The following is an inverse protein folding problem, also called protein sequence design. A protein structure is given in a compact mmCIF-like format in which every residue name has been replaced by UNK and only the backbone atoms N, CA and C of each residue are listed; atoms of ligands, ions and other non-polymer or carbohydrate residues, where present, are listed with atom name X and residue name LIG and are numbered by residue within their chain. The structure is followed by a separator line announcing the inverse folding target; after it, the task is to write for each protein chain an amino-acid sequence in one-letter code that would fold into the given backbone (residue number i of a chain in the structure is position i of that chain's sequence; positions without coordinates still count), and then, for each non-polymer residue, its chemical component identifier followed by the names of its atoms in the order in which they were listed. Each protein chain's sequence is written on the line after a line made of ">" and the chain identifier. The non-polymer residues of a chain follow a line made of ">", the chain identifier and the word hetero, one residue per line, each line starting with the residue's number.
data_IF_584261217013
#
_entry.id   IF_584261217013
#
_cell.length_a   1.000
_cell.length_b   1.000
_cell.length_c   1.000
_cell.angle_alpha   90.00
_cell.angle_beta   90.00
_cell.angle_gamma   90.00
#
_symmetry.space_group_name_H-M   'P 1'
#
loop_
_entity.id
_entity.type
_entity.pdbx_description
1 polymer ?
#
# COMPACT_ATOMS: atom_id res chain seq x y z
N UNK A 1 -92.16 -37.00 5.79
CA UNK A 1 -91.70 -36.94 7.17
C UNK A 1 -90.24 -37.48 7.27
N UNK A 2 -89.07 -36.80 7.36
CA UNK A 2 -87.84 -37.14 8.10
C UNK A 2 -88.17 -38.24 9.23
N UNK A 3 -87.15 -39.44 9.05
CA UNK A 3 -87.32 -40.48 10.21
C UNK A 3 -85.85 -39.26 11.29
N UNK A 4 -86.71 -39.80 12.43
CA UNK A 4 -85.30 -39.07 13.99
C UNK A 4 -84.39 -39.39 13.68
N UNK A 5 -84.01 -39.88 13.02
CA UNK A 5 -81.83 -40.48 12.62
C UNK A 5 -81.52 -39.81 11.72
N UNK A 6 -82.48 -39.24 11.06
CA UNK A 6 -81.88 -38.50 9.39
C UNK A 6 -82.37 -37.29 9.81
N UNK A 7 -82.99 -36.23 10.87
CA UNK A 7 -82.85 -35.05 11.72
C UNK A 7 -82.08 -35.12 12.53
N UNK A 8 -81.21 -36.15 13.22
CA UNK A 8 -80.19 -35.81 14.19
C UNK A 8 -78.78 -35.75 13.32
N UNK A 9 -78.71 -36.59 12.10
CA UNK A 9 -77.67 -36.29 11.39
C UNK A 9 -77.36 -34.74 10.53
N UNK A 10 -78.37 -34.46 10.37
CA UNK A 10 -78.71 -32.85 9.74
C UNK A 10 -78.17 -31.70 10.71
N UNK A 11 -79.13 -32.18 11.80
CA UNK A 11 -78.28 -31.50 13.14
C UNK A 11 -76.52 -31.44 13.36
N UNK A 12 -76.10 -32.60 13.51
CA UNK A 12 -74.66 -33.18 13.11
C UNK A 12 -73.78 -32.33 12.62
N UNK A 13 -74.74 -32.44 10.94
CA UNK A 13 -73.50 -31.70 9.95
C UNK A 13 -73.39 -30.16 10.30
N UNK A 14 -74.77 -29.89 10.35
CA UNK A 14 -74.92 -28.25 10.44
C UNK A 14 -74.15 -27.73 11.51
N UNK A 15 -73.75 -28.46 13.04
CA UNK A 15 -73.10 -28.22 13.79
C UNK A 15 -71.57 -28.06 13.44
N UNK A 16 -71.06 -29.34 13.15
CA UNK A 16 -70.13 -29.38 12.43
C UNK A 16 -69.60 -28.41 11.31
N UNK A 17 -70.37 -27.64 10.53
CA UNK A 17 -70.36 -26.82 9.76
C UNK A 17 -69.85 -25.51 10.14
N UNK A 18 -70.94 -24.98 11.28
CA UNK A 18 -70.87 -24.01 12.04
C UNK A 18 -69.89 -23.83 13.05
N UNK A 19 -69.15 -24.80 13.14
CA UNK A 19 -67.90 -24.89 14.13
C UNK A 19 -66.67 -24.53 13.21
N UNK A 20 -66.79 -25.38 12.11
CA UNK A 20 -65.48 -25.44 10.73
C UNK A 20 -65.17 -23.65 11.11
N UNK A 21 -66.75 -23.17 10.12
CA UNK A 21 -66.29 -21.58 10.19
C UNK A 21 -65.91 -21.17 11.45
N UNK A 22 -66.17 -21.23 12.63
CA UNK A 22 -65.60 -20.25 14.01
C UNK A 22 -64.76 -20.99 13.68
N UNK A 23 -63.63 -21.73 13.64
CA UNK A 23 -62.58 -21.87 13.69
C UNK A 23 -61.86 -21.10 12.45
N UNK A 24 -61.85 -21.30 11.33
CA UNK A 24 -61.69 -20.70 10.14
C UNK A 24 -61.58 -19.02 10.72
N UNK A 25 -62.68 -18.49 11.42
CA UNK A 25 -62.59 -17.28 11.37
C UNK A 25 -61.10 -16.94 12.52
N UNK A 26 -61.19 -17.67 13.67
CA UNK A 26 -60.64 -17.48 14.52
C UNK A 26 -58.83 -17.44 14.47
N UNK A 27 -58.75 -18.69 13.27
CA UNK A 27 -57.49 -18.56 12.66
C UNK A 27 -56.82 -17.49 11.89
N UNK A 28 -58.24 -16.81 10.88
CA UNK A 28 -57.75 -15.45 10.25
C UNK A 28 -57.47 -14.52 11.10
N UNK A 29 -57.78 -14.35 12.33
CA UNK A 29 -57.50 -12.84 13.25
C UNK A 29 -56.39 -13.48 14.06
N UNK A 30 -56.23 -14.83 14.02
CA UNK A 30 -54.59 -14.73 14.74
C UNK A 30 -53.89 -14.89 13.91
N UNK A 31 -54.01 -14.96 12.32
CA UNK A 31 -53.03 -14.80 11.19
C UNK A 31 -52.64 -13.40 11.47
N UNK A 32 -53.97 -12.42 11.15
CA UNK A 32 -53.28 -10.71 11.12
C UNK A 32 -52.91 -10.06 12.16
N UNK A 33 -52.82 -11.05 13.46
CA UNK A 33 -52.61 -10.56 14.74
C UNK A 33 -50.64 -10.40 14.91
N UNK A 34 -50.28 -11.72 14.69
CA UNK A 34 -49.18 -12.35 14.31
C UNK A 34 -48.49 -10.87 13.08
N UNK A 35 -48.93 -11.15 11.54
CA UNK A 35 -48.71 -10.01 10.72
C UNK A 35 -48.41 -9.02 11.60
N UNK A 36 -49.35 -8.13 12.79
CA UNK A 36 -49.24 -7.06 12.64
C UNK A 36 -47.49 -6.63 13.85
N UNK A 37 -48.23 -8.18 14.99
CA UNK A 37 -46.61 -8.43 15.60
C UNK A 37 -45.10 -8.54 15.28
N UNK A 38 -45.18 -9.11 13.76
CA UNK A 38 -44.06 -9.28 12.96
C UNK A 38 -43.42 -7.73 12.36
N UNK A 39 -44.55 -7.11 12.37
CA UNK A 39 -43.97 -5.77 11.38
C UNK A 39 -44.23 -5.01 12.29
N UNK A 40 -44.29 -4.32 13.91
CA UNK A 40 -43.59 -3.63 15.09
C UNK A 40 -41.98 -4.36 15.33
N UNK A 41 -42.13 -5.73 15.27
CA UNK A 41 -40.76 -5.99 15.99
C UNK A 41 -39.57 -5.98 14.57
N UNK A 42 -40.14 -5.91 13.44
CA UNK A 42 -39.83 -5.57 12.30
C UNK A 42 -38.58 -4.22 12.39
N UNK A 43 -40.04 -3.07 13.01
CA UNK A 43 -39.59 -2.24 12.47
C UNK A 43 -38.41 -1.41 13.89
N UNK A 44 -38.83 -2.26 14.87
CA UNK A 44 -37.93 -1.81 16.58
C UNK A 44 -36.07 -2.33 16.20
N UNK A 45 -36.60 -3.46 15.01
CA UNK A 45 -34.98 -4.32 14.61
C UNK A 45 -34.48 -4.03 13.63
N UNK A 46 -34.88 -2.76 12.94
CA UNK A 46 -34.27 -2.36 11.76
C UNK A 46 -33.38 -1.46 12.26
N UNK A 47 -32.20 -1.73 11.89
CA UNK A 47 -30.53 -0.94 12.42
C UNK A 47 -30.89 0.37 11.21
N UNK A 48 -30.33 1.58 12.64
CA UNK A 48 -30.64 3.17 11.49
C UNK A 48 -29.98 2.52 10.59
N UNK A 49 -30.40 3.41 9.41
CA UNK A 49 -29.66 3.29 8.01
C UNK A 49 -27.94 3.83 8.36
N UNK A 50 -27.07 3.85 8.48
CA UNK A 50 -26.13 4.12 8.66
C UNK A 50 -26.01 5.29 7.56
N UNK A 51 -25.47 6.78 7.86
CA UNK A 51 -25.46 7.64 6.26
C UNK A 51 -24.31 6.95 6.19
N UNK A 52 -24.29 7.12 4.38
CA UNK A 52 -23.08 6.42 3.45
C UNK A 52 -21.58 6.69 3.76
N UNK A 53 -21.86 8.18 4.80
CA UNK A 53 -20.03 8.20 4.71
C UNK A 53 -19.57 7.93 5.89
N UNK A 54 -19.76 7.38 7.34
CA UNK A 54 -19.45 6.42 8.33
C UNK A 54 -18.63 5.99 7.74
N UNK A 55 -18.62 4.83 6.78
CA UNK A 55 -17.61 3.42 6.51
C UNK A 55 -16.48 4.64 5.88
N UNK A 56 -16.23 5.65 5.71
CA UNK A 56 -15.03 6.72 4.77
C UNK A 56 -14.54 7.34 5.87
N UNK A 57 -15.07 7.78 6.85
CA UNK A 57 -14.30 7.86 7.97
C UNK A 57 -13.89 7.52 8.52
N UNK A 58 -13.23 6.23 9.02
CA UNK A 58 -12.57 5.72 9.22
C UNK A 58 -11.22 5.05 8.39
N UNK A 59 -11.27 5.73 7.32
CA UNK A 59 -9.96 5.47 6.67
C UNK A 59 -9.23 6.47 6.94
N UNK A 60 -9.63 7.77 7.25
CA UNK A 60 -8.92 8.69 7.94
C UNK A 60 -7.63 8.44 8.32
N UNK A 61 -7.76 8.03 9.54
CA UNK A 61 -6.51 7.84 10.27
C UNK A 61 -5.36 7.19 9.40
N UNK A 62 -5.86 5.80 8.55
CA UNK A 62 -5.02 5.26 8.16
C UNK A 62 -4.20 5.68 7.24
N UNK A 63 -4.94 6.52 6.29
CA UNK A 63 -4.50 7.78 5.16
C UNK A 63 -3.29 8.80 5.94
N UNK A 64 -3.27 9.04 7.05
CA UNK A 64 -2.41 9.95 8.13
C UNK A 64 -1.40 9.49 8.25
N UNK A 65 -1.43 7.88 9.13
CA UNK A 65 -0.26 7.16 9.29
C UNK A 65 0.76 6.70 8.41
N UNK A 66 -0.09 5.86 7.03
CA UNK A 66 0.95 6.33 5.94
C UNK A 66 1.73 6.95 4.93
N UNK A 67 0.90 8.04 5.29
CA UNK A 67 1.39 9.40 4.38
C UNK A 67 2.75 9.59 5.62
N UNK A 68 2.60 9.74 7.14
CA UNK A 68 3.61 9.84 8.12
C UNK A 68 4.95 8.94 7.58
N UNK A 69 4.51 7.62 7.27
CA UNK A 69 5.52 6.63 7.28
C UNK A 69 6.26 7.14 5.71
N UNK A 70 5.77 7.50 4.81
CA UNK A 70 6.14 7.79 3.45
C UNK A 70 6.86 8.99 3.62
N UNK A 71 6.54 9.91 4.29
CA UNK A 71 7.48 10.91 4.76
C UNK A 71 8.34 11.20 5.66
N UNK A 72 8.07 10.41 6.52
CA UNK A 72 9.63 10.28 7.23
C UNK A 72 10.48 9.02 7.11
N UNK A 73 10.17 8.28 5.97
CA UNK A 73 11.01 7.12 5.50
C UNK A 73 12.37 7.85 5.05
N UNK A 74 13.65 7.86 5.86
CA UNK A 74 14.63 8.19 5.36
C UNK A 74 15.09 7.85 3.64
N UNK A 75 15.63 8.56 2.56
CA UNK A 75 15.79 7.97 1.58
C UNK A 75 16.42 7.01 1.54
N UNK A 76 16.25 5.28 0.83
CA UNK A 76 16.80 4.73 1.16
C UNK A 76 18.09 5.55 0.37
N UNK A 77 19.72 4.62 1.33
CA UNK A 77 20.66 5.16 0.57
C UNK A 77 21.15 4.27 -0.66
N UNK A 78 21.23 4.56 -1.67
CA UNK A 78 21.27 4.06 -2.66
C UNK A 78 21.87 2.56 -2.79
N UNK A 79 21.55 1.40 -3.53
CA UNK A 79 22.09 0.10 -3.01
C UNK A 79 23.53 0.20 -3.27
N UNK A 80 24.49 -0.20 -2.24
CA UNK A 80 25.52 -0.52 -2.79
C UNK A 80 25.84 -1.55 -3.40
N UNK A 81 25.80 -1.05 -4.43
CA UNK A 81 26.28 -2.91 -5.68
C UNK A 81 27.57 -3.09 -5.95
N UNK A 82 28.02 -4.28 -5.63
CA UNK A 82 28.92 -5.32 -5.60
C UNK A 82 29.44 -5.39 -7.09
N UNK A 83 28.84 -5.02 -8.07
CA UNK A 83 28.84 -4.80 -9.54
C UNK A 83 29.96 -4.92 -9.84
N UNK A 84 31.20 -5.75 -11.33
CA UNK A 84 32.66 -5.08 -11.14
C UNK A 84 33.67 -5.20 -9.90
N UNK A 85 33.44 -6.09 -8.97
CA UNK A 85 34.39 -6.36 -7.86
C UNK A 85 34.67 -5.73 -7.04
N UNK A 86 34.05 -4.65 -6.92
CA UNK A 86 33.66 -3.63 -6.03
C UNK A 86 32.54 -2.70 -5.64
N UNK A 87 32.33 -2.21 -4.56
CA UNK A 87 31.13 -1.82 -3.73
C UNK A 87 31.35 -0.27 -4.37
N UNK A 88 29.86 0.58 -4.80
CA UNK A 88 30.34 1.98 -5.26
C UNK A 88 30.42 2.72 -3.93
N UNK A 89 30.35 2.18 -2.70
CA UNK A 89 30.82 3.62 -1.74
C UNK A 89 32.85 2.88 -1.80
N UNK A 90 33.13 1.93 -1.72
CA UNK A 90 34.53 1.84 -1.54
C UNK A 90 35.15 1.76 -2.95
N UNK A 91 34.69 2.20 -4.40
CA UNK A 91 35.01 3.30 -5.35
C UNK A 91 35.20 4.14 -5.03
N UNK A 92 34.43 5.31 -4.63
CA UNK A 92 34.12 6.06 -4.23
C UNK A 92 35.02 6.70 -3.42
N UNK A 93 35.61 6.11 -2.14
CA UNK A 93 36.60 6.36 -1.21
C UNK A 93 37.58 6.20 -1.74
N UNK A 94 38.16 5.14 -2.62
CA UNK A 94 39.54 5.17 -3.22
C UNK A 94 39.54 6.39 -4.42
N UNK A 95 38.76 6.77 -5.26
CA UNK A 95 38.41 7.43 -6.18
C UNK A 95 38.91 8.96 -5.20
N UNK A 96 38.37 9.49 -4.93
CA UNK A 96 38.42 10.51 -3.52
C UNK A 96 39.76 10.88 -3.25
N UNK A 97 40.26 9.94 -2.45
CA UNK A 97 41.65 9.72 -1.88
C UNK A 97 42.51 9.96 -3.25
N UNK A 98 42.50 9.36 -4.44
CA UNK A 98 43.74 9.83 -5.63
C UNK A 98 43.25 11.22 -6.23
N UNK A 99 41.92 11.70 -6.25
CA UNK A 99 41.83 12.89 -6.96
C UNK A 99 42.42 13.82 -6.19
N UNK A 100 42.51 13.64 -4.54
CA UNK A 100 42.67 14.60 -3.48
C UNK A 100 44.04 14.80 -3.64
N UNK A 101 45.21 13.59 -4.09
CA UNK A 101 45.65 13.18 -4.12
C UNK A 101 46.58 13.96 -4.81
N UNK A 102 46.34 13.63 -6.43
CA UNK A 102 46.49 14.54 -7.71
C UNK A 102 46.13 15.91 -7.64
N UNK A 103 45.36 16.70 -7.47
CA UNK A 103 45.39 18.05 -7.13
C UNK A 103 45.97 18.92 -5.69
N UNK A 104 46.22 18.14 -4.68
CA UNK A 104 46.60 18.50 -3.41
C UNK A 104 46.06 19.73 -2.99
N UNK A 105 44.29 19.37 -3.21
CA UNK A 105 44.01 20.85 -2.69
C UNK A 105 43.14 20.30 -1.30
N UNK A 106 42.99 21.29 -0.19
CA UNK A 106 42.34 21.20 1.14
C UNK A 106 40.95 20.41 1.33
N UNK A 107 39.81 21.55 0.15
CA UNK A 107 38.82 21.76 0.16
C UNK A 107 37.84 20.96 -1.27
N UNK A 108 38.24 20.05 -1.55
CA UNK A 108 37.30 19.30 -2.71
C UNK A 108 36.22 18.90 -2.43
N UNK A 109 34.87 19.44 -2.71
CA UNK A 109 33.63 18.83 -2.93
C UNK A 109 33.36 17.70 -3.74
N UNK A 110 33.17 16.75 -3.88
CA UNK A 110 32.73 15.49 -4.41
C UNK A 110 31.31 15.56 -4.66
N UNK A 111 30.27 14.95 -5.29
CA UNK A 111 28.86 14.37 -5.71
C UNK A 111 28.65 13.89 -4.54
N UNK A 112 27.26 13.70 -4.04
CA UNK A 112 27.08 12.91 -2.90
C UNK A 112 26.53 11.34 -3.59
N UNK A 113 26.80 10.23 -2.95
CA UNK A 113 26.64 9.06 -3.05
C UNK A 113 25.48 8.87 -4.28
N UNK A 114 24.76 9.26 -3.86
CA UNK A 114 23.50 9.16 -5.20
C UNK A 114 23.44 9.85 -6.45
N UNK A 115 24.24 10.76 -6.44
CA UNK A 115 24.77 11.19 -7.72
C UNK A 115 25.21 11.13 -8.50
N UNK A 116 27.23 10.58 -7.79
CA UNK A 116 27.85 9.17 -8.30
C UNK A 116 27.16 8.12 -8.41
N UNK A 117 25.98 7.60 -8.09
CA UNK A 117 25.62 6.52 -8.52
C UNK A 117 25.10 6.10 -9.63
N UNK A 118 24.50 7.42 -10.27
CA UNK A 118 24.53 7.48 -11.47
C UNK A 118 25.11 7.82 -12.95
N UNK A 119 26.72 7.68 -12.53
CA UNK A 119 27.56 7.87 -12.83
C UNK A 119 28.44 7.24 -13.04
N UNK A 120 28.69 5.43 -12.69
CA UNK A 120 29.01 4.58 -12.21
C UNK A 120 28.46 3.50 -13.28
N UNK A 121 29.36 3.15 -14.26
CA UNK A 121 29.33 2.05 -15.09
C UNK A 121 30.18 0.65 -14.35
N UNK A 122 29.59 -0.16 -14.79
CA UNK A 122 30.53 -1.49 -14.32
C UNK A 122 30.59 -2.61 -15.79
N UNK A 123 31.40 -3.26 -16.10
CA UNK A 123 31.91 -4.34 -16.91
C UNK A 123 32.13 -5.57 -15.97
N UNK A 124 32.73 -6.45 -16.80
CA UNK A 124 33.30 -7.58 -16.38
C UNK A 124 34.75 -7.33 -16.44
N UNK A 125 35.43 -6.14 -16.77
CA UNK A 125 36.76 -6.16 -16.66
C UNK A 125 37.13 -5.15 -15.08
N UNK A 126 35.77 -4.17 -14.56
CA UNK A 126 35.90 -3.66 -12.79
C UNK A 126 35.00 -2.67 -13.34
N UNK A 127 34.73 -1.47 -12.82
CA UNK A 127 34.04 -0.83 -12.09
C UNK A 127 34.80 0.85 -12.53
N UNK A 128 33.90 2.21 -13.21
CA UNK A 128 34.05 3.38 -13.62
C UNK A 128 33.04 4.15 -13.43
N UNK A 129 33.75 5.12 -12.08
CA UNK A 129 33.20 6.58 -12.39
C UNK A 129 33.40 7.42 -12.85
N UNK A 130 32.73 8.17 -13.86
CA UNK A 130 32.90 9.02 -14.63
C UNK A 130 32.19 10.49 -13.52
N UNK A 131 33.32 11.56 -12.78
CA UNK A 131 32.26 12.59 -12.00
C UNK A 131 33.28 13.67 -12.03
N UNK A 132 32.65 14.25 -11.00
CA UNK A 132 33.53 16.09 -11.23
C UNK A 132 33.58 16.04 -9.36
N UNK A 133 34.53 16.97 -9.78
CA UNK A 133 34.89 17.80 -8.58
C UNK A 133 35.10 19.07 -8.63
N UNK A 134 34.77 19.79 -6.97
CA UNK A 134 34.85 21.41 -7.12
C UNK A 134 35.70 21.73 -6.00
N UNK A 135 36.56 22.74 -6.53
CA UNK A 135 37.12 23.21 -5.67
C UNK A 135 36.69 24.61 -4.74
N UNK A 136 37.85 25.36 -3.77
CA UNK A 136 36.88 26.31 -3.29
C UNK A 136 36.82 27.34 -3.91
N UNK A 137 37.47 27.75 -5.17
CA UNK A 137 37.35 28.47 -5.91
C UNK A 137 35.97 28.43 -7.14
N UNK A 138 35.46 27.62 -6.71
CA UNK A 138 34.56 26.97 -7.53
C UNK A 138 34.63 26.34 -8.93
N UNK A 139 35.95 26.07 -9.04
CA UNK A 139 36.29 25.45 -10.69
C UNK A 139 35.78 23.93 -10.54
N UNK A 140 35.18 23.48 -11.25
CA UNK A 140 34.82 22.49 -11.56
C UNK A 140 35.66 21.48 -12.61
N UNK A 141 36.43 20.57 -11.97
CA UNK A 141 37.09 19.36 -12.79
C UNK A 141 36.18 18.40 -12.84
N UNK A 142 36.27 18.08 -14.13
CA UNK A 142 35.96 16.35 -14.36
C UNK A 142 36.55 15.58 -14.01
N UNK A 143 36.58 14.31 -13.74
CA UNK A 143 37.43 13.43 -14.18
C UNK A 143 37.13 11.55 -14.46
N UNK A 144 37.92 10.98 -14.29
CA UNK A 144 37.45 9.44 -14.85
C UNK A 144 38.12 8.46 -13.85
N UNK A 145 37.49 7.94 -13.28
CA UNK A 145 37.96 7.05 -11.85
C UNK A 145 37.42 5.14 -12.51
N UNK A 146 38.30 4.66 -12.73
CA UNK A 146 38.31 3.09 -13.30
C UNK A 146 39.53 2.42 -12.14
N UNK A 147 38.38 1.44 -11.72
CA UNK A 147 39.18 0.26 -10.78
C UNK A 147 38.70 -1.16 -11.73
N UNK A 148 39.90 -1.44 -11.66
CA UNK A 148 40.33 -3.07 -12.37
C UNK A 148 40.25 -4.35 -11.23
N UNK A 149 39.26 -5.15 -11.66
CA UNK A 149 38.86 -6.48 -10.99
C UNK A 149 40.57 -7.26 -10.95
N UNK A 150 40.91 -7.44 -12.07
CA UNK A 150 42.02 -8.13 -12.11
C UNK A 150 43.65 -8.15 -11.34
N UNK A 151 43.66 -6.88 -11.53
CA UNK A 151 44.77 -6.24 -10.02
C UNK A 151 44.69 -5.21 -8.94
N UNK A 152 43.16 -5.04 -8.68
CA UNK A 152 42.47 -4.57 -7.68
C UNK A 152 43.12 -2.80 -7.67
N UNK A 153 43.57 -2.43 -8.88
CA UNK A 153 44.20 -0.84 -8.95
C UNK A 153 43.08 -0.26 -9.43
N UNK A 154 43.00 1.11 -8.83
CA UNK A 154 42.19 2.32 -9.07
C UNK A 154 43.22 3.00 -10.35
N UNK A 155 42.87 3.48 -11.18
CA UNK A 155 43.72 4.67 -11.82
C UNK A 155 42.51 5.98 -12.19
N UNK A 156 42.60 6.93 -12.09
CA UNK A 156 42.55 8.57 -12.02
C UNK A 156 42.71 8.85 -13.18
N UNK A 157 41.78 9.62 -13.24
CA UNK A 157 42.50 10.69 -14.93
C UNK A 157 41.81 11.76 -14.87
N UNK A 158 42.18 12.77 -14.81
CA UNK A 158 41.74 14.31 -14.65
C UNK A 158 41.56 15.02 -16.19
N UNK A 159 40.15 15.17 -16.36
CA UNK A 159 39.30 15.95 -17.43
C UNK A 159 39.66 16.96 -17.77
N UNK A 160 41.00 17.65 -18.18
CA UNK A 160 41.06 19.29 -19.06
C UNK A 160 40.26 19.50 -19.92
N UNK A 161 38.91 20.63 -19.45
CA UNK A 161 38.26 21.01 -20.99
C UNK A 161 39.21 22.02 -21.46
N UNK A 162 40.40 21.73 -22.37
CA UNK A 162 40.86 22.77 -23.38
C UNK A 162 40.06 23.82 -23.92
N UNK A 163 40.33 24.70 -23.94
CA UNK A 163 39.59 25.88 -24.09
C UNK A 163 39.70 26.05 -25.75
#
# INVERSE_FOLDING_TARGET
>A
MLSDEEMRRIEEEELAAARALQVQQERARHQLALHAYRQEVRSVLQPPKAPWWRPGLWLLPVLVVLAGVILLRPSPAGSDDASGGITASALMDRCQAEVGAQLGLPELRFPSPREAAGQMSANADGKRWDGWVTAQDRTRTDFSCRFTAADSSVQVELLEETP
#
